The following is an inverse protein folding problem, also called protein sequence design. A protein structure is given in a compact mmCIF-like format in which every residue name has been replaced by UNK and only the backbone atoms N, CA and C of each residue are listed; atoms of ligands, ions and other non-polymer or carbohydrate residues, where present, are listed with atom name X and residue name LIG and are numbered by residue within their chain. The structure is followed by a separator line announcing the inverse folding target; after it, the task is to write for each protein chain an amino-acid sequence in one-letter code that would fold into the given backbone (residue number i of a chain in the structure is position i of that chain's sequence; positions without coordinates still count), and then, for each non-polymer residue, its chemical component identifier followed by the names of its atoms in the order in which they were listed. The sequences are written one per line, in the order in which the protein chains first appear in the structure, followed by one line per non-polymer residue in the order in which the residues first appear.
data_IF_219104123535
#
_entry.id   IF_219104123535
#
_cell.length_a   1.000
_cell.length_b   1.000
_cell.length_c   1.000
_cell.angle_alpha   90.00
_cell.angle_beta   90.00
_cell.angle_gamma   90.00
#
_symmetry.space_group_name_H-M   'P 1'
#
loop_
_entity.id
_entity.type
_entity.pdbx_description
1 polymer ?
#
# COMPACT_ATOMS: atom_id res chain seq x y z
N UNK A 1 -16.93 21.48 39.65
CA UNK A 1 -17.46 20.80 38.42
C UNK A 1 -17.49 19.53 38.68
N UNK A 2 -18.55 18.93 39.02
CA UNK A 2 -18.79 17.60 39.20
C UNK A 2 -19.23 17.08 38.19
N UNK A 3 -18.19 16.36 37.05
CA UNK A 3 -18.56 15.61 36.16
C UNK A 3 -19.12 14.38 36.15
N UNK A 4 -20.44 14.39 35.78
CA UNK A 4 -21.55 13.58 35.45
C UNK A 4 -21.03 12.46 34.58
N UNK A 5 -19.96 12.23 34.12
CA UNK A 5 -19.63 11.07 32.74
C UNK A 5 -19.82 9.84 33.44
N UNK A 6 -21.24 9.11 33.10
CA UNK A 6 -21.04 8.19 32.86
C UNK A 6 -20.68 7.19 32.38
N UNK A 7 -19.94 5.79 32.83
CA UNK A 7 -19.26 4.57 32.34
C UNK A 7 -19.54 4.57 30.34
N UNK A 8 -20.98 4.77 30.40
CA UNK A 8 -21.63 4.33 29.00
C UNK A 8 -21.41 5.56 28.29
N UNK A 9 -21.34 6.89 28.50
CA UNK A 9 -21.14 8.13 27.98
C UNK A 9 -19.27 8.15 27.13
N UNK A 10 -18.54 7.23 28.29
CA UNK A 10 -17.06 7.47 28.28
C UNK A 10 -16.91 5.96 26.71
N UNK A 11 -18.03 4.99 26.65
CA UNK A 11 -17.62 3.88 25.66
C UNK A 11 -17.85 4.53 24.12
N UNK A 12 -19.30 5.02 24.03
CA UNK A 12 -19.65 5.91 23.22
C UNK A 12 -18.87 7.04 22.77
N UNK A 13 -18.10 7.32 23.30
CA UNK A 13 -17.71 8.76 22.78
C UNK A 13 -15.93 8.23 22.20
N UNK A 14 -15.61 7.03 23.37
CA UNK A 14 -14.12 6.03 22.32
C UNK A 14 -14.85 5.21 20.86
N UNK A 15 -15.83 4.91 21.31
CA UNK A 15 -15.96 3.43 19.87
C UNK A 15 -16.46 4.83 18.76
N UNK A 16 -17.10 6.40 19.10
CA UNK A 16 -16.93 7.06 18.18
C UNK A 16 -15.59 7.81 17.42
N UNK A 17 -14.79 7.72 18.19
CA UNK A 17 -13.54 8.36 18.07
C UNK A 17 -12.58 7.30 17.15
N UNK A 18 -12.89 6.00 17.05
CA UNK A 18 -11.80 4.62 16.51
C UNK A 18 -12.67 5.00 15.49
N UNK A 19 -14.19 4.57 15.71
CA UNK A 19 -14.36 5.11 13.79
C UNK A 19 -13.76 6.45 13.02
N UNK A 20 -14.48 7.47 13.69
CA UNK A 20 -13.72 8.39 13.03
C UNK A 20 -12.01 8.30 12.41
N UNK A 21 -11.39 7.56 13.26
CA UNK A 21 -9.82 7.62 13.03
C UNK A 21 -9.35 6.42 12.27
N UNK A 22 -10.67 5.17 11.89
CA UNK A 22 -10.22 4.62 11.05
C UNK A 22 -11.05 4.57 9.48
N UNK A 23 -11.86 6.18 9.38
CA UNK A 23 -12.82 6.70 8.49
C UNK A 23 -11.48 7.45 7.81
N UNK A 24 -10.71 8.39 8.83
CA UNK A 24 -9.08 8.74 7.80
C UNK A 24 -8.21 8.06 7.34
N UNK A 25 -7.77 6.93 8.26
CA UNK A 25 -6.98 5.99 7.68
C UNK A 25 -6.75 5.45 6.54
N UNK A 26 -8.28 5.16 6.27
CA UNK A 26 -9.02 4.64 4.95
C UNK A 26 -8.76 5.67 3.93
N UNK A 27 -8.74 6.76 4.21
CA UNK A 27 -8.88 7.97 3.33
C UNK A 27 -7.40 8.33 2.58
N UNK A 28 -6.58 8.08 3.92
CA UNK A 28 -5.57 8.41 4.01
C UNK A 28 -4.85 7.19 3.15
N UNK A 29 -5.06 6.32 3.06
CA UNK A 29 -4.54 4.33 2.60
C UNK A 29 -5.05 5.21 1.10
N UNK A 30 -6.25 5.28 0.88
CA UNK A 30 -6.91 5.01 -0.55
C UNK A 30 -5.90 6.74 -1.07
N UNK A 31 -5.62 7.93 -0.62
CA UNK A 31 -4.97 9.12 -1.21
C UNK A 31 -4.15 8.09 -1.43
N UNK A 32 -2.93 8.07 -0.62
CA UNK A 32 -1.69 6.94 -0.65
C UNK A 32 -1.38 6.31 -2.12
N UNK A 33 -2.69 5.41 -2.46
CA UNK A 33 -2.61 4.88 -3.45
C UNK A 33 -3.00 5.36 -4.92
N UNK A 34 -3.74 6.33 -4.67
CA UNK A 34 -4.48 6.89 -6.37
C UNK A 34 -3.20 7.89 -6.79
N UNK A 35 -2.15 8.54 -5.51
CA UNK A 35 -1.14 9.23 -6.14
C UNK A 35 -0.18 8.25 -6.26
N UNK A 36 0.45 7.27 -6.09
CA UNK A 36 0.58 6.21 -6.41
C UNK A 36 0.44 6.11 -7.89
N UNK A 37 -0.70 5.63 -7.99
CA UNK A 37 -1.42 5.03 -9.25
C UNK A 37 -0.94 6.10 -10.36
N UNK A 38 -0.77 7.42 -10.25
CA UNK A 38 -0.76 8.07 -11.23
C UNK A 38 0.74 8.02 -11.53
N UNK A 39 1.67 8.05 -10.70
CA UNK A 39 2.88 7.66 -11.40
C UNK A 39 3.77 6.56 -11.66
N UNK A 40 3.00 5.24 -11.48
CA UNK A 40 2.44 4.34 -12.15
C UNK A 40 2.80 4.45 -13.57
N UNK A 41 1.59 4.91 -13.79
CA UNK A 41 0.89 5.18 -15.29
C UNK A 41 2.25 5.68 -16.24
N UNK A 42 3.34 5.71 -15.67
CA UNK A 42 4.54 6.40 -16.66
C UNK A 42 5.57 5.31 -17.16
N UNK A 43 5.24 4.28 -16.90
CA UNK A 43 6.26 2.66 -16.91
C UNK A 43 5.71 1.54 -17.44
N UNK A 44 6.46 0.80 -18.30
CA UNK A 44 6.34 0.19 -18.98
C UNK A 44 6.39 -1.53 -17.83
N UNK A 45 6.78 -0.95 -17.17
CA UNK A 45 7.27 -2.23 -15.74
C UNK A 45 7.21 -2.17 -14.61
N UNK A 46 6.69 -3.05 -13.50
CA UNK A 46 6.19 -2.31 -12.03
C UNK A 46 6.80 -3.83 -11.08
N UNK A 47 7.66 -3.36 -9.99
CA UNK A 47 8.05 -4.84 -9.43
C UNK A 47 7.43 -3.86 -8.10
N UNK A 48 6.26 -4.87 -7.32
CA UNK A 48 5.58 -4.74 -6.27
C UNK A 48 6.43 -5.88 -5.14
N UNK A 49 6.92 -5.39 -3.87
CA UNK A 49 7.85 -6.40 -3.29
C UNK A 49 7.58 -5.45 -1.61
N UNK A 50 7.51 -6.24 -0.60
CA UNK A 50 7.64 -6.08 0.75
C UNK A 50 7.36 -6.93 1.52
N UNK A 51 7.42 -6.47 2.73
CA UNK A 51 6.75 -7.87 3.89
C UNK A 51 5.42 -7.43 4.64
N UNK A 52 4.58 -6.21 4.21
CA UNK A 52 3.48 -6.40 4.49
C UNK A 52 2.05 -6.69 2.77
N UNK A 53 1.09 -6.85 3.25
CA UNK A 53 0.03 -7.34 2.35
C UNK A 53 -0.57 -5.59 1.05
N UNK A 54 0.02 -4.76 1.58
CA UNK A 54 0.33 -3.01 0.47
C UNK A 54 0.46 -3.41 -0.57
N UNK A 55 1.29 -4.22 -0.93
CA UNK A 55 1.65 -5.09 -2.31
C UNK A 55 0.60 -5.31 -3.21
N UNK A 56 -0.02 -6.26 -2.15
CA UNK A 56 -1.69 -7.26 -2.77
C UNK A 56 -2.37 -6.12 -3.19
N UNK A 57 -2.66 -5.30 -2.16
CA UNK A 57 -3.97 -4.24 -1.92
C UNK A 57 -3.67 -3.88 -3.08
N UNK A 58 -2.43 -2.59 -3.30
CA UNK A 58 -2.04 -2.04 -4.87
C UNK A 58 -2.05 -2.74 -6.28
N UNK A 59 -1.73 -3.91 -6.29
CA UNK A 59 -2.08 -4.53 -7.45
C UNK A 59 -3.20 -4.78 -7.96
N UNK A 60 -4.21 -5.28 -6.89
CA UNK A 60 -5.67 -5.41 -7.04
C UNK A 60 -6.16 -4.36 -7.48
N UNK A 61 -5.77 -3.36 -7.09
CA UNK A 61 -6.71 -1.66 -7.15
C UNK A 61 -5.85 -1.41 -8.61
N UNK A 62 -4.59 -1.56 -9.18
CA UNK A 62 -4.35 -1.38 -10.48
C UNK A 62 -5.14 -2.06 -11.24
N UNK A 63 -4.91 -3.70 -10.98
CA UNK A 63 -5.65 -4.21 -11.85
C UNK A 63 -7.27 -3.91 -12.13
N UNK A 64 -8.08 -3.60 -11.57
CA UNK A 64 -9.16 -3.24 -11.20
C UNK A 64 -9.59 -2.02 -12.35
N UNK A 65 -8.38 -1.59 -12.78
CA UNK A 65 -8.29 0.01 -13.44
C UNK A 65 -7.75 -0.22 -15.05
N UNK A 66 -8.23 -0.72 -16.17
CA UNK A 66 -7.78 -0.64 -17.63
C UNK A 66 -6.69 0.49 -18.28
N UNK A 67 -6.63 1.39 -17.65
CA UNK A 67 -5.35 2.37 -17.63
C UNK A 67 -4.63 1.42 -17.51
N UNK A 68 -3.85 0.77 -16.39
CA UNK A 68 -3.04 0.22 -15.99
C UNK A 68 -2.66 -1.53 -16.93
N UNK A 69 -3.48 -2.22 -17.93
CA UNK A 69 -3.57 -3.03 -18.30
C UNK A 69 -2.25 -3.64 -19.12
N UNK A 70 -2.09 -2.10 -19.92
CA UNK A 70 0.13 -2.13 -20.34
C UNK A 70 1.20 -2.11 -19.54
N UNK A 71 0.66 -2.42 -18.43
CA UNK A 71 1.95 -2.40 -17.57
C UNK A 71 2.12 -3.45 -16.84
N UNK A 72 3.08 -4.15 -17.24
CA UNK A 72 3.53 -5.35 -16.53
C UNK A 72 3.61 -5.59 -15.02
N UNK A 73 3.18 -5.80 -14.27
CA UNK A 73 3.16 -5.83 -13.11
C UNK A 73 3.52 -7.07 -12.47
N UNK A 74 4.96 -7.32 -11.55
CA UNK A 74 5.31 -8.41 -10.90
C UNK A 74 5.05 -7.93 -9.23
N UNK A 75 3.78 -9.18 -8.92
CA UNK A 75 4.01 -9.11 -7.04
C UNK A 75 5.60 -9.81 -6.83
N UNK A 76 6.09 -9.98 -5.85
CA UNK A 76 7.09 -11.04 -5.09
C UNK A 76 6.95 -10.78 -3.74
N UNK A 77 7.05 -11.89 -3.01
CA UNK A 77 7.40 -11.81 -1.67
C UNK A 77 7.99 -11.38 -1.49
N UNK A 78 8.85 -11.00 -0.37
CA UNK A 78 10.09 -10.40 0.20
C UNK A 78 9.69 -9.97 1.91
N UNK A 79 10.78 -10.76 2.51
CA UNK A 79 10.52 -10.75 3.96
C UNK A 79 11.30 -9.21 4.24
N UNK A 80 11.53 -8.98 5.51
CA UNK A 80 11.82 -7.59 6.43
C UNK A 80 13.58 -7.87 5.61
N UNK A 81 13.51 -6.52 4.50
CA UNK A 81 15.06 -6.08 4.08
C UNK A 81 15.30 -5.34 4.64
N UNK A 82 16.62 -4.85 5.14
CA UNK A 82 17.47 -3.70 4.96
C UNK A 82 17.26 -2.50 3.51
N UNK A 83 17.84 -1.41 3.81
CA UNK A 83 17.99 -0.70 2.41
C UNK A 83 19.03 -1.15 1.54
N UNK A 84 19.83 -2.26 1.79
CA UNK A 84 20.91 -2.50 1.15
C UNK A 84 20.27 -3.85 0.45
N UNK A 85 20.15 -4.75 1.00
CA UNK A 85 19.08 -5.61 0.36
C UNK A 85 17.92 -5.75 -0.75
N UNK A 86 17.20 -4.28 -0.18
CA UNK A 86 16.30 -4.23 -0.84
C UNK A 86 16.86 -3.76 -2.12
N UNK A 87 18.32 -3.19 -2.20
CA UNK A 87 18.78 -2.61 -3.08
C UNK A 87 19.49 -3.69 -4.06
N UNK A 88 20.07 -4.88 -3.72
CA UNK A 88 20.54 -5.69 -4.06
C UNK A 88 19.29 -6.44 -4.90
N UNK A 89 18.18 -7.07 -4.08
CA UNK A 89 17.01 -7.31 -4.40
C UNK A 89 16.34 -6.84 -5.83
N UNK A 90 16.20 -5.33 -5.92
CA UNK A 90 16.36 -4.76 -7.40
C UNK A 90 16.67 -5.27 -8.57
N UNK A 91 18.17 -5.22 -7.87
CA UNK A 91 19.33 -5.32 -9.31
C UNK A 91 19.24 -6.65 -9.53
N UNK A 92 19.47 -7.65 -8.66
CA UNK A 92 19.02 -9.40 -9.06
C UNK A 92 18.35 -9.45 -9.86
N UNK A 93 17.20 -8.88 -9.91
CA UNK A 93 15.72 -9.14 -10.11
C UNK A 93 16.09 -8.40 -11.43
N UNK A 94 16.24 -7.31 -11.84
CA UNK A 94 15.90 -6.61 -13.26
C UNK A 94 17.14 -7.32 -14.32
N UNK A 95 18.31 -7.40 -13.34
CA UNK A 95 19.89 -8.23 -14.06
C UNK A 95 19.14 -9.23 -15.09
N UNK A 96 18.42 -10.55 -14.43
CA UNK A 96 17.79 -11.25 -15.23
C UNK A 96 16.99 -11.23 -16.67
N UNK A 97 16.47 -9.94 -16.67
CA UNK A 97 15.59 -9.70 -17.68
C UNK A 97 16.70 -8.76 -18.98
N UNK A 98 17.97 -8.62 -18.42
CA UNK A 98 19.29 -7.69 -19.04
C UNK A 98 19.51 -8.73 -20.31
N UNK A 99 19.59 -10.64 -20.20
CA UNK A 99 19.69 -11.59 -20.91
C UNK A 99 18.59 -11.67 -21.84
N UNK A 100 17.36 -10.64 -22.12
CA UNK A 100 16.69 -10.99 -23.00
C UNK A 100 16.60 -10.43 -24.62
N UNK A 101 17.81 -9.25 -23.87
CA UNK A 101 18.73 -8.44 -25.57
C UNK A 101 18.88 -9.52 -26.96
#
# INVERSE_FOLDING_TARGET
ISSDFSSDDKKQTLQRSENEMHNKEQQKQGTFYKNLSLIIKDFDELLLFGPTEAKSELHNLLKANHQYDKITIEVKNADKMTDKEQRKFISDYFTKFDFKK
#
